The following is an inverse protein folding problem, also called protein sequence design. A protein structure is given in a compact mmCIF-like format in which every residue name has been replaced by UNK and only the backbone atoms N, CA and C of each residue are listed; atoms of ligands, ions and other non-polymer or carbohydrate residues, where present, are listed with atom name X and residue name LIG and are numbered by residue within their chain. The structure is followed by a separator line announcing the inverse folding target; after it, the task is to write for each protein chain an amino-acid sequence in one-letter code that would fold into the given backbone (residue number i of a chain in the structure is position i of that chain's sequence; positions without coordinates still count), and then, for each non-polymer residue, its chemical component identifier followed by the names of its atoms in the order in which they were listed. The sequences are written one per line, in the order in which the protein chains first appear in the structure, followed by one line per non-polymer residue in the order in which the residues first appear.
data_IF_447052623749
#
_entry.id   IF_447052623749
#
_cell.length_a   1.000
_cell.length_b   1.000
_cell.length_c   1.000
_cell.angle_alpha   90.00
_cell.angle_beta   90.00
_cell.angle_gamma   90.00
#
_symmetry.space_group_name_H-M   'P 1'
#
loop_
_entity.id
_entity.type
_entity.pdbx_description
1 polymer ?
#
# COMPACT_ATOMS: atom_id res chain seq x y z
N UNK A 1 16.30 -17.44 8.51
CA UNK A 1 15.19 -18.11 7.82
C UNK A 1 14.65 -18.03 6.48
N UNK A 2 14.17 -18.64 5.81
CA UNK A 2 13.71 -19.34 4.78
C UNK A 2 12.57 -18.36 4.00
N UNK A 3 12.03 -17.93 4.98
CA UNK A 3 11.22 -16.45 4.62
C UNK A 3 12.28 -15.13 4.15
N UNK A 4 13.25 -15.06 4.26
CA UNK A 4 14.15 -13.50 4.00
C UNK A 4 14.98 -13.85 2.98
N UNK A 5 15.43 -14.66 2.67
CA UNK A 5 16.22 -15.63 1.81
C UNK A 5 15.86 -16.03 0.22
N UNK A 6 14.62 -16.73 0.14
CA UNK A 6 13.82 -17.12 -0.37
C UNK A 6 13.07 -16.63 -2.12
N UNK A 7 13.79 -16.65 -3.28
CA UNK A 7 13.21 -16.22 -4.04
C UNK A 7 13.66 -14.57 -4.88
N UNK A 8 12.77 -14.63 -5.53
CA UNK A 8 13.17 -13.12 -6.08
C UNK A 8 12.14 -12.15 -5.94
N UNK A 9 12.86 -10.94 -4.98
CA UNK A 9 11.33 -9.98 -4.87
C UNK A 9 11.46 -8.48 -5.19
N UNK A 10 10.47 -8.03 -5.72
CA UNK A 10 9.69 -7.15 -6.64
C UNK A 10 8.71 -6.16 -5.76
N UNK A 11 9.69 -5.14 -5.85
CA UNK A 11 9.44 -3.41 -4.41
C UNK A 11 9.26 -2.60 -5.48
N UNK A 12 8.61 -1.43 -5.28
CA UNK A 12 8.65 0.14 -6.20
C UNK A 12 9.73 0.52 -5.21
N UNK A 13 10.46 1.31 -5.81
CA UNK A 13 11.45 2.04 -5.87
C UNK A 13 10.57 3.64 -5.67
N UNK A 14 10.26 3.93 -3.99
CA UNK A 14 9.39 5.33 -3.86
C UNK A 14 8.10 4.88 -3.75
N UNK A 15 7.24 6.25 -3.52
CA UNK A 15 5.93 6.34 -3.05
C UNK A 15 5.07 6.12 -4.49
N UNK A 16 3.94 5.41 -3.87
CA UNK A 16 3.16 5.24 -5.47
C UNK A 16 2.22 6.25 -5.80
N UNK A 17 2.82 7.94 -5.33
CA UNK A 17 2.19 9.04 -5.85
C UNK A 17 3.31 9.96 -5.00
N UNK A 18 3.32 11.48 -5.36
CA UNK A 18 4.05 12.77 -5.10
C UNK A 18 2.94 13.47 -4.52
N UNK A 19 3.62 14.36 -3.33
CA UNK A 19 3.14 14.85 -2.55
C UNK A 19 2.18 16.43 -2.97
N UNK A 20 2.99 16.04 -4.25
CA UNK A 20 2.12 17.68 -5.40
C UNK A 20 1.54 16.64 -5.53
N UNK A 21 0.66 15.36 -6.07
CA UNK A 21 -0.46 14.87 -6.18
C UNK A 21 -1.24 14.77 -5.18
N UNK A 22 -0.45 14.24 -3.78
CA UNK A 22 -1.78 14.62 -2.37
C UNK A 22 -2.29 15.90 -2.51
N UNK A 23 -1.16 16.86 -2.62
CA UNK A 23 -1.78 18.56 -2.16
C UNK A 23 -2.85 18.73 -3.23
N UNK A 24 -2.61 18.32 -4.42
CA UNK A 24 -3.76 18.75 -5.67
C UNK A 24 -4.75 18.38 -4.99
N UNK A 25 -5.07 16.75 -4.97
CA UNK A 25 -6.22 16.22 -4.56
C UNK A 25 -6.73 16.92 -3.35
N UNK A 26 -6.10 17.42 -2.45
CA UNK A 26 -6.54 17.97 -1.13
C UNK A 26 -7.09 19.30 -1.31
N UNK A 27 -6.63 20.01 -2.58
CA UNK A 27 -7.35 21.35 -2.69
C UNK A 27 -8.50 21.08 -3.14
N UNK A 28 -8.51 20.02 -4.01
CA UNK A 28 -9.88 19.87 -4.57
C UNK A 28 -11.12 18.97 -4.01
N UNK A 29 -11.01 18.44 -3.45
CA UNK A 29 -11.76 17.59 -2.56
C UNK A 29 -12.06 18.55 -1.00
N UNK A 30 -13.10 18.77 -0.35
CA UNK A 30 -13.23 19.11 1.11
C UNK A 30 -12.64 18.14 2.01
N UNK A 31 -12.41 18.02 2.92
CA UNK A 31 -12.60 17.05 3.92
C UNK A 31 -13.36 15.85 4.28
N UNK A 32 -14.46 16.32 4.17
CA UNK A 32 -15.54 14.75 4.74
C UNK A 32 -15.84 14.29 3.39
N UNK A 33 -14.72 14.62 2.15
CA UNK A 33 -15.05 13.98 0.63
C UNK A 33 -14.19 12.95 1.07
N UNK A 34 -15.11 11.38 0.48
CA UNK A 34 -14.24 9.93 0.31
C UNK A 34 -13.40 10.21 -0.94
N UNK A 35 -13.70 11.04 -1.71
CA UNK A 35 -13.39 11.22 -2.86
C UNK A 35 -11.35 11.43 -2.78
N UNK A 36 -11.21 11.95 -1.76
CA UNK A 36 -9.82 12.04 -1.49
C UNK A 36 -8.77 10.88 -1.06
N UNK A 37 -9.56 9.72 -0.63
CA UNK A 37 -9.06 8.79 -0.89
C UNK A 37 -9.17 7.92 -1.91
N UNK A 38 -10.72 7.99 -2.74
CA UNK A 38 -10.61 7.38 -4.14
C UNK A 38 -9.67 7.47 -5.54
N UNK A 39 -9.51 8.97 -5.05
CA UNK A 39 -8.52 9.40 -5.77
C UNK A 39 -7.07 8.80 -5.61
N UNK A 40 -6.47 9.38 -4.39
CA UNK A 40 -5.06 8.57 -4.12
C UNK A 40 -4.87 7.31 -3.98
N UNK A 41 -6.22 6.33 -3.79
CA UNK A 41 -6.33 4.77 -3.64
C UNK A 41 -6.02 4.20 -4.99
N UNK A 42 -6.12 4.96 -6.15
CA UNK A 42 -6.27 4.68 -7.89
C UNK A 42 -4.48 4.74 -8.23
N UNK A 43 -3.78 5.58 -7.44
CA UNK A 43 -2.50 5.15 -7.98
C UNK A 43 -1.71 4.30 -7.51
N UNK A 44 -1.95 4.07 -6.04
CA UNK A 44 -1.89 2.83 -5.19
C UNK A 44 -1.59 1.72 -5.62
N UNK A 45 -3.22 1.43 -6.10
CA UNK A 45 -3.82 0.16 -6.58
C UNK A 45 -3.41 -0.16 -7.87
N UNK A 46 -2.83 1.30 -8.72
CA UNK A 46 -1.88 0.94 -10.45
C UNK A 46 -0.96 0.50 -9.49
N UNK A 47 -0.07 1.02 -8.70
CA UNK A 47 1.61 0.20 -8.24
C UNK A 47 1.49 -0.98 -8.04
N UNK A 48 0.32 -1.58 -7.42
CA UNK A 48 0.33 -2.83 -6.35
C UNK A 48 0.05 -3.81 -7.77
N UNK A 49 -0.96 -3.51 -8.86
CA UNK A 49 -1.16 -4.16 -9.89
C UNK A 49 -0.16 -4.56 -10.87
N UNK A 50 0.99 -3.04 -10.80
CA UNK A 50 2.25 -3.33 -12.18
C UNK A 50 3.00 -4.61 -11.19
N UNK A 51 3.42 -4.50 -9.76
CA UNK A 51 3.87 -4.70 -8.97
C UNK A 51 3.85 -6.77 -9.00
N UNK A 52 2.69 -6.80 -8.59
CA UNK A 52 1.82 -8.22 -8.62
C UNK A 52 1.90 -8.99 -10.26
N UNK A 53 1.61 -8.07 -11.56
CA UNK A 53 2.24 -8.51 -12.86
C UNK A 53 3.64 -8.96 -13.00
N UNK A 54 4.28 -8.15 -13.03
CA UNK A 54 5.98 -8.17 -12.82
C UNK A 54 6.59 -9.36 -11.86
N UNK A 55 5.97 -9.20 -10.53
CA UNK A 55 6.42 -10.65 -9.42
C UNK A 55 6.09 -12.04 -10.35
N UNK A 56 4.66 -11.57 -10.56
CA UNK A 56 4.08 -12.74 -11.52
C UNK A 56 4.80 -13.73 -12.87
N UNK A 57 5.68 -12.31 -13.80
CA UNK A 57 6.13 -12.82 -14.80
C UNK A 57 7.63 -13.18 -14.50
N UNK A 58 8.31 -13.20 -12.88
CA UNK A 58 9.54 -13.35 -13.00
C UNK A 58 9.28 -15.02 -12.09
N UNK A 59 8.21 -15.23 -11.31
CA UNK A 59 8.26 -16.39 -10.48
C UNK A 59 8.67 -15.29 -9.34
N UNK A 60 8.74 -14.27 -8.99
CA UNK A 60 8.82 -13.80 -7.69
C UNK A 60 8.09 -13.43 -6.27
N UNK A 61 8.15 -12.53 -6.08
CA UNK A 61 7.25 -12.52 -4.52
C UNK A 61 6.99 -10.80 -4.58
N UNK A 62 6.11 -10.40 -4.40
CA UNK A 62 5.75 -8.81 -4.55
C UNK A 62 6.27 -8.27 -2.94
N UNK A 63 6.88 -7.63 -2.61
CA UNK A 63 7.22 -6.63 -1.79
C UNK A 63 5.89 -5.20 -1.82
N UNK A 64 5.03 -4.94 -1.26
CA UNK A 64 3.92 -4.19 -0.88
C UNK A 64 4.73 -2.82 -0.60
N UNK A 65 3.93 -1.83 -1.62
CA UNK A 65 4.62 -0.54 -1.11
C UNK A 65 3.59 -0.01 0.22
N UNK A 66 4.25 1.07 1.29
CA UNK A 66 3.53 1.75 2.01
C UNK A 66 2.30 1.81 1.37
N UNK A 67 1.19 1.83 1.64
CA UNK A 67 -0.23 2.11 1.65
C UNK A 67 -0.78 3.29 2.88
N UNK A 68 -1.45 3.73 2.37
CA UNK A 68 -1.73 5.28 2.51
C UNK A 68 -3.67 4.74 2.88
N UNK A 69 -4.17 5.69 3.22
CA UNK A 69 -6.16 5.99 3.70
C UNK A 69 -6.04 7.25 4.03
N UNK A 70 -6.43 8.47 3.16
CA UNK A 70 -7.11 9.51 3.21
C UNK A 70 -8.48 9.50 4.04
N UNK A 71 -8.89 8.39 4.15
CA UNK A 71 -10.30 8.44 4.73
C UNK A 71 -10.24 6.58 5.18
N UNK A 72 -11.12 6.69 6.44
CA UNK A 72 -11.61 5.67 7.02
C UNK A 72 -12.27 4.34 6.06
N UNK A 73 -11.78 3.43 6.38
CA UNK A 73 -13.34 2.15 5.85
C UNK A 73 -14.27 2.59 6.56
N UNK A 74 -15.89 1.94 6.22
CA UNK A 74 -16.70 2.31 6.63
C UNK A 74 -17.80 3.52 6.12
N UNK A 75 -17.45 4.29 4.77
CA UNK A 75 -18.25 5.48 4.48
C UNK A 75 -19.19 6.31 5.35
N UNK A 76 -20.04 5.08 5.29
CA UNK A 76 -21.44 5.74 5.99
C UNK A 76 -21.77 5.97 6.94
N UNK A 77 -20.36 5.99 8.35
CA UNK A 77 -20.84 6.56 9.39
C UNK A 77 -19.71 7.54 9.53
N UNK A 78 -18.54 7.65 8.46
CA UNK A 78 -17.63 8.28 9.32
C UNK A 78 -18.18 10.45 9.15
N UNK A 79 -17.31 10.69 9.86
CA UNK A 79 -17.40 12.65 10.08
C UNK A 79 -15.59 13.04 9.46
N UNK A 80 -15.75 13.79 9.04
CA UNK A 80 -14.59 14.02 7.88
C UNK A 80 -13.65 12.88 7.97
N UNK A 81 -14.31 11.72 7.56
CA UNK A 81 -13.20 10.45 6.58
C UNK A 81 -12.52 10.01 7.71
N UNK A 82 -12.94 9.81 9.10
CA UNK A 82 -12.50 9.51 10.73
C UNK A 82 -13.70 8.78 11.25
N UNK A 83 -13.79 7.61 12.17
CA UNK A 83 -14.96 7.09 13.18
C UNK A 83 -15.12 8.04 13.84
N UNK A 84 -16.84 8.19 14.37
CA UNK A 84 -16.86 9.29 15.35
C UNK A 84 -16.12 9.19 16.33
N UNK A 85 -15.68 8.38 16.93
CA UNK A 85 -14.95 7.80 18.25
C UNK A 85 -13.17 8.05 18.43
N UNK A 86 -13.00 7.93 17.11
CA UNK A 86 -11.45 8.78 16.80
C UNK A 86 -10.89 10.37 16.29
N UNK A 87 -11.71 11.15 16.09
CA UNK A 87 -11.48 11.85 15.35
C UNK A 87 -10.17 12.85 15.16
N UNK A 88 -9.31 12.41 16.04
CA UNK A 88 -8.27 13.55 16.47
C UNK A 88 -7.20 12.37 15.22
N UNK A 89 -7.48 11.48 14.78
CA UNK A 89 -6.85 10.42 13.84
C UNK A 89 -6.16 11.44 13.00
N UNK A 90 -4.61 11.18 12.93
CA UNK A 90 -4.15 11.70 11.32
C UNK A 90 -4.72 11.37 10.46
N UNK A 91 -4.72 11.87 9.33
CA UNK A 91 -4.66 11.62 7.82
C UNK A 91 -3.69 12.52 6.95
N UNK A 92 -3.30 12.11 6.16
CA UNK A 92 -3.18 10.33 5.91
C UNK A 92 -2.25 8.84 6.87
N UNK A 93 -2.90 8.07 7.22
CA UNK A 93 -2.72 7.29 7.63
C UNK A 93 -1.90 5.62 7.05
N UNK A 94 -1.37 5.63 7.63
CA UNK A 94 -0.49 3.77 7.05
C UNK A 94 -1.76 2.92 7.19
N UNK A 95 -1.50 2.74 5.78
CA UNK A 95 -3.36 2.00 5.78
C UNK A 95 -2.67 0.39 5.94
N UNK A 96 -3.87 -0.70 6.23
CA UNK A 96 -3.08 -2.00 6.48
C UNK A 96 -3.56 -2.63 5.48
N UNK A 97 -3.01 -3.70 4.91
CA UNK A 97 -3.78 -4.37 3.15
C UNK A 97 -5.09 -4.65 3.29
N UNK A 98 -5.62 -5.28 4.28
CA UNK A 98 -6.69 -5.51 4.20
C UNK A 98 -7.97 -4.69 4.30
N UNK A 99 -7.50 -3.47 4.33
CA UNK A 99 -8.35 -2.10 4.46
C UNK A 99 -8.45 -1.82 2.82
N UNK A 100 -7.69 -2.01 1.88
CA UNK A 100 -7.63 -1.83 0.72
C UNK A 100 -8.10 -3.09 -0.45
N UNK A 101 -7.51 -4.27 0.22
CA UNK A 101 -7.13 -5.49 -0.62
C UNK A 101 -8.24 -6.79 0.15
N UNK A 102 -8.52 -7.72 -0.45
CA UNK A 102 -9.65 -8.97 -0.09
C UNK A 102 -9.00 -10.07 0.71
N UNK A 103 -8.27 -9.89 1.77
CA UNK A 103 -7.05 -11.34 2.13
C UNK A 103 -7.22 -12.47 1.55
N UNK A 104 -8.56 -12.94 1.83
CA UNK A 104 -9.15 -13.80 1.67
C UNK A 104 -9.11 -14.43 0.04
N UNK A 105 -9.13 -13.41 -0.90
CA UNK A 105 -8.98 -13.78 -2.30
C UNK A 105 -7.76 -14.11 -2.96
N UNK A 106 -6.82 -12.61 -1.89
CA UNK A 106 -5.02 -13.29 -2.35
C UNK A 106 -5.23 -14.55 -1.46
N UNK A 107 -5.64 -15.28 -0.41
CA UNK A 107 -4.95 -16.05 0.01
C UNK A 107 -5.44 -17.35 -1.19
N UNK A 108 -6.61 -17.14 -1.57
CA UNK A 108 -6.95 -18.42 -2.56
C UNK A 108 -6.38 -18.65 -3.45
N UNK A 109 -5.94 -17.01 -4.22
CA UNK A 109 -4.82 -17.05 -4.91
C UNK A 109 -3.51 -17.43 -5.47
N UNK A 110 -3.50 -17.76 -3.77
CA UNK A 110 -1.81 -17.70 -3.53
C UNK A 110 -0.99 -17.06 -4.31
N UNK A 111 -1.31 -15.73 -3.58
CA UNK A 111 -0.51 -14.36 -4.02
C UNK A 111 0.87 -14.56 -3.11
N UNK A 112 1.78 -14.97 -3.55
CA UNK A 112 2.95 -14.38 -2.66
C UNK A 112 3.25 -12.96 -2.82
N UNK A 113 3.29 -12.37 -1.40
CA UNK A 113 3.79 -10.68 -1.04
C UNK A 113 4.51 -11.01 0.14
N UNK A 114 4.79 -9.67 0.61
CA UNK A 114 5.70 -8.90 2.12
C UNK A 114 5.42 -8.13 2.09
N UNK A 115 5.29 -7.68 3.83
CA UNK A 115 4.94 -6.12 4.16
C UNK A 115 5.90 -5.21 3.51
N UNK A 116 5.58 -4.01 3.63
CA UNK A 116 6.52 -2.80 2.82
C UNK A 116 7.40 -2.57 3.85
N UNK A 117 7.93 -3.41 4.81
CA UNK A 117 9.10 -2.53 5.87
C UNK A 117 9.96 -4.40 5.74
N UNK A 118 9.63 -5.28 4.72
CA UNK A 118 9.97 -6.47 4.37
C UNK A 118 11.71 -6.19 4.16
N UNK A 119 12.20 -5.24 3.47
CA UNK A 119 13.38 -5.12 2.71
C UNK A 119 13.76 -3.60 3.89
N UNK A 120 13.52 -3.39 4.71
CA UNK A 120 14.41 -2.44 6.10
C UNK A 120 14.88 -3.78 7.35
N UNK A 121 13.99 -4.99 7.15
CA UNK A 121 13.99 -5.98 7.95
C UNK A 121 15.58 -6.31 8.61
N UNK A 122 16.35 -6.25 9.51
CA UNK A 122 17.99 -6.70 9.76
C UNK A 122 17.80 -7.85 9.25
N UNK A 123 16.81 -9.19 9.11
CA UNK A 123 17.27 -10.38 8.89
C UNK A 123 17.45 -10.55 7.40
N UNK A 124 17.02 -9.33 6.32
CA UNK A 124 17.22 -9.63 4.85
C UNK A 124 18.61 -9.05 5.10
N UNK A 125 18.87 -10.29 3.96
CA UNK A 125 20.66 -9.96 3.60
C UNK A 125 21.10 -8.76 2.86
N UNK A 126 21.98 -7.85 2.79
CA UNK A 126 21.86 -7.08 2.46
C UNK A 126 22.18 -6.88 0.73
N UNK A 127 22.89 -7.78 0.35
CA UNK A 127 22.93 -8.21 -1.33
C UNK A 127 21.50 -8.03 -1.73
N UNK A 128 20.47 -8.64 -0.95
CA UNK A 128 18.57 -8.10 -1.62
C UNK A 128 18.60 -7.28 -1.65
N UNK A 129 18.87 -6.44 -0.67
CA UNK A 129 18.73 -4.76 -0.38
C UNK A 129 19.36 -3.59 -1.62
N UNK A 130 20.84 -4.17 -1.52
CA UNK A 130 21.59 -3.80 -3.09
C UNK A 130 21.02 -3.71 -4.61
N UNK A 131 20.37 -4.65 -4.86
CA UNK A 131 20.12 -5.52 -5.97
C UNK A 131 19.24 -4.63 -6.72
N UNK A 132 18.92 -3.43 -7.43
CA UNK A 132 18.26 -2.41 -8.13
C UNK A 132 18.45 -3.17 -9.57
N UNK A 133 17.30 -3.17 -9.88
CA UNK A 133 17.04 -3.24 -11.64
C UNK A 133 16.93 -2.53 -12.60
#
# INVERSE_FOLDING_TARGET
PEYFTEGVFVALKGPAYTLEDEKAVYSRFPEWSPQRHMQLDAPQRRAVRDLLGLATAVGGITVLPKLWCHCDRYWGFLRKCRFPNVPKMHLPFSCPQDALYDPTRWAAKKVRWREHTFLDNPNVPEALKANTV
#
